data_IF_748660191823
#
_entry.id   IF_748660191823
#
_cell.length_a   1.000
_cell.length_b   1.000
_cell.length_c   1.000
_cell.angle_alpha   90.00
_cell.angle_beta   90.00
_cell.angle_gamma   90.00
#
_symmetry.space_group_name_H-M   'P 1'
#
loop_
_entity.id
_entity.type
_entity.pdbx_description
1 polymer ?
#
# COMPACT_ATOMS: atom_id res chain seq x y z
N UNK A 1 12.27 -7.85 -12.10
CA UNK A 1 12.59 -8.57 -11.18
C UNK A 1 13.19 -8.36 -10.08
N UNK A 2 14.53 -7.78 -10.84
CA UNK A 2 15.51 -7.62 -9.28
C UNK A 2 15.03 -6.88 -8.13
N UNK A 3 14.61 -5.47 -8.87
CA UNK A 3 14.33 -4.64 -8.17
C UNK A 3 13.20 -4.61 -7.30
N UNK A 4 12.31 -5.54 -7.36
CA UNK A 4 11.37 -5.96 -6.34
C UNK A 4 11.87 -6.89 -5.47
N UNK A 5 12.70 -8.02 -5.40
CA UNK A 5 13.71 -8.31 -4.18
C UNK A 5 14.49 -7.21 -3.44
N UNK A 6 15.57 -6.90 -4.02
CA UNK A 6 16.20 -5.19 -3.65
C UNK A 6 15.10 -4.51 -2.48
N UNK A 7 13.99 -4.27 -3.19
CA UNK A 7 13.01 -3.26 -2.30
C UNK A 7 12.33 -4.32 -1.48
N UNK A 8 12.29 -5.66 -1.33
CA UNK A 8 11.85 -6.25 -0.01
C UNK A 8 12.52 -6.09 1.28
N UNK A 9 14.08 -6.39 0.80
CA UNK A 9 15.07 -6.20 1.73
C UNK A 9 15.61 -4.71 2.50
N UNK A 10 14.92 -3.80 1.70
CA UNK A 10 15.38 -2.43 2.69
C UNK A 10 14.73 -2.35 3.74
N UNK A 11 15.87 -1.94 4.56
CA UNK A 11 15.66 -1.36 5.94
C UNK A 11 14.98 -0.06 5.58
N UNK A 12 13.27 0.02 6.70
CA UNK A 12 12.61 1.19 6.62
C UNK A 12 12.41 1.65 5.25
N UNK A 13 11.58 0.90 4.75
CA UNK A 13 11.31 1.28 3.39
C UNK A 13 9.71 2.00 3.42
N UNK A 14 9.10 2.18 4.65
CA UNK A 14 7.69 2.72 4.41
C UNK A 14 7.79 4.53 5.18
N UNK A 15 8.94 4.66 5.34
CA UNK A 15 9.04 6.16 6.10
C UNK A 15 8.00 6.87 6.84
N UNK A 16 7.42 5.90 7.97
CA UNK A 16 6.68 6.26 8.85
C UNK A 16 7.21 7.23 9.75
N UNK A 17 8.39 7.02 9.95
CA UNK A 17 9.11 8.13 11.03
C UNK A 17 9.91 8.89 10.10
N UNK A 18 10.50 10.03 10.79
CA UNK A 18 11.29 11.07 10.12
C UNK A 18 12.37 10.35 10.10
N UNK A 19 13.68 10.48 9.40
CA UNK A 19 14.48 10.10 8.82
C UNK A 19 15.63 10.33 10.05
N UNK A 20 15.70 9.52 11.48
CA UNK A 20 16.14 9.75 12.59
C UNK A 20 17.15 8.10 11.83
N UNK A 21 18.86 8.10 12.05
CA UNK A 21 19.36 6.71 11.70
C UNK A 21 19.37 6.22 12.90
N UNK A 22 19.25 6.79 14.28
CA UNK A 22 19.84 6.67 15.66
C UNK A 22 18.68 5.55 16.22
N UNK A 23 17.32 5.80 16.29
CA UNK A 23 16.44 5.00 15.89
C UNK A 23 15.55 3.37 15.20
N UNK A 24 16.63 3.18 14.43
CA UNK A 24 16.32 2.73 12.95
C UNK A 24 16.49 1.23 13.94
N UNK A 25 15.38 0.89 14.13
CA UNK A 25 14.89 -0.69 14.18
C UNK A 25 15.69 -1.48 13.48
N UNK A 26 16.77 -2.04 13.92
CA UNK A 26 17.81 -2.68 13.05
C UNK A 26 17.90 -4.54 13.08
N UNK A 27 16.48 -4.80 13.97
CA UNK A 27 16.64 -6.57 14.01
C UNK A 27 16.56 -7.20 12.89
N UNK A 28 16.97 -8.47 12.71
CA UNK A 28 16.47 -9.22 11.62
C UNK A 28 14.83 -9.64 11.48
N UNK A 29 14.39 -9.92 12.95
CA UNK A 29 12.83 -9.71 12.43
C UNK A 29 11.96 -8.48 11.99
N UNK A 30 12.36 -7.79 12.09
CA UNK A 30 11.62 -6.42 11.82
C UNK A 30 12.20 -5.97 10.21
N UNK A 31 13.45 -6.79 9.75
CA UNK A 31 13.85 -6.21 8.62
C UNK A 31 12.47 -7.63 7.41
N UNK A 32 12.60 -9.13 8.15
CA UNK A 32 11.18 -9.87 7.80
C UNK A 32 10.08 -9.04 7.63
N UNK A 33 9.40 -8.54 9.15
CA UNK A 33 8.36 -8.29 8.89
C UNK A 33 8.22 -7.39 7.88
N UNK A 34 9.26 -6.22 7.94
CA UNK A 34 8.96 -5.35 6.40
C UNK A 34 9.05 -6.33 5.19
N UNK A 35 9.45 -7.27 5.14
CA UNK A 35 9.69 -8.02 3.80
C UNK A 35 8.58 -8.88 3.64
N UNK A 36 7.95 -9.54 4.31
CA UNK A 36 6.43 -10.07 4.50
C UNK A 36 5.84 -9.17 3.88
N UNK A 37 5.62 -7.90 4.54
CA UNK A 37 4.25 -7.03 4.60
C UNK A 37 4.49 -6.20 3.07
N UNK A 38 5.68 -6.26 2.88
CA UNK A 38 5.40 -5.75 0.85
C UNK A 38 5.40 -6.50 -0.08
N UNK A 39 5.63 -8.00 0.28
CA UNK A 39 4.94 -9.31 -0.34
C UNK A 39 3.79 -9.29 -0.29
N UNK A 40 3.17 -9.44 1.05
CA UNK A 40 1.88 -9.55 0.84
C UNK A 40 0.89 -7.89 -0.31
N UNK A 41 1.40 -6.94 0.28
CA UNK A 41 0.49 -5.53 -0.30
C UNK A 41 1.13 -5.65 -2.32
N UNK A 42 2.14 -6.11 -2.10
CA UNK A 42 2.79 -6.43 -3.61
C UNK A 42 1.79 -7.27 -4.50
N UNK A 43 1.26 -8.58 -3.69
CA UNK A 43 0.25 -9.92 -4.12
C UNK A 43 -1.42 -8.74 -4.44
N UNK A 44 -1.43 -7.96 -3.62
CA UNK A 44 -2.71 -7.14 -3.41
C UNK A 44 -2.81 -6.16 -4.62
N UNK A 45 -1.04 -5.50 -4.56
CA UNK A 45 -1.61 -4.26 -5.61
C UNK A 45 -1.69 -5.15 -7.15
N UNK A 46 -0.72 -6.20 -7.52
CA UNK A 46 -1.20 -7.33 -8.71
C UNK A 46 -2.35 -6.95 -9.01
N UNK A 47 -3.34 -8.07 -8.05
CA UNK A 47 -4.73 -8.01 -7.97
C UNK A 47 -5.16 -6.77 -8.68
N UNK A 48 -4.99 -5.58 -7.99
CA UNK A 48 -5.80 -4.42 -8.63
C UNK A 48 -5.17 -3.77 -9.55
N UNK A 49 -3.99 -3.81 -9.78
CA UNK A 49 -3.19 -4.08 -11.46
C UNK A 49 -4.04 -4.53 -12.35
N UNK A 50 -4.54 -5.53 -12.26
CA UNK A 50 -4.60 -7.23 -13.16
C UNK A 50 -6.36 -6.09 -13.78
N UNK A 51 -7.33 -5.60 -12.55
CA UNK A 51 -8.26 -5.24 -12.57
C UNK A 51 -8.13 -3.93 -13.32
N UNK A 52 -7.27 -3.30 -13.74
CA UNK A 52 -7.11 -1.72 -14.69
C UNK A 52 -6.64 -0.77 -13.96
N UNK A 53 -6.68 -1.03 -12.35
CA UNK A 53 -6.00 0.45 -11.59
C UNK A 53 -4.31 0.75 -11.48
N UNK A 54 -4.42 1.70 -11.95
CA UNK A 54 -2.76 2.64 -11.80
C UNK A 54 -2.13 2.56 -10.22
N UNK A 55 -1.21 1.72 -10.21
CA UNK A 55 -0.55 1.11 -8.63
C UNK A 55 0.14 2.70 -8.26
N UNK A 56 0.09 3.28 -7.08
CA UNK A 56 1.07 4.20 -6.81
C UNK A 56 1.95 4.16 -6.26
N UNK A 57 1.35 3.36 -4.63
CA UNK A 57 2.29 2.78 -4.03
C UNK A 57 1.56 1.08 -3.22
N UNK A 58 2.67 0.75 -2.78
CA UNK A 58 2.31 -0.66 -2.04
C UNK A 58 3.28 -0.59 -0.61
N UNK A 59 2.62 -1.19 0.74
CA UNK A 59 3.15 -1.52 1.59
C UNK A 59 2.67 -0.85 3.09
N UNK A 60 3.16 -1.22 3.95
CA UNK A 60 3.04 -0.28 5.72
C UNK A 60 1.16 -1.05 5.67
N UNK A 61 0.96 -2.21 5.52
CA UNK A 61 -0.47 -2.53 5.47
C UNK A 61 -1.27 -2.55 4.80
N UNK A 62 -0.92 -1.01 2.99
CA UNK A 62 -2.07 -0.39 2.74
C UNK A 62 -1.39 -0.26 1.29
N UNK A 63 -2.09 -0.36 0.24
CA UNK A 63 -1.80 -0.20 -1.30
C UNK A 63 -2.76 0.96 -1.48
N UNK A 64 -2.30 2.35 -2.42
CA UNK A 64 -2.53 3.43 -2.77
C UNK A 64 -2.62 3.11 -4.79
N UNK A 65 -3.94 3.49 -4.94
CA UNK A 65 -3.88 3.38 -6.54
C UNK A 65 -4.58 4.68 -6.84
N UNK A 66 -4.55 4.81 -8.03
CA UNK A 66 -5.39 5.68 -8.95
C UNK A 66 -6.74 5.57 -9.23
N UNK A 67 -8.27 5.91 -9.36
CA UNK A 67 -9.29 5.71 -9.65
C UNK A 67 -10.12 6.68 -9.79
N UNK A 68 -10.48 6.60 -11.15
CA UNK A 68 -11.36 7.75 -11.62
C UNK A 68 -12.49 8.71 -10.92
N UNK A 69 -12.81 9.79 -11.06
CA UNK A 69 -13.57 10.50 -10.00
C UNK A 69 -14.66 9.94 -9.25
N UNK A 70 -15.78 9.41 -10.44
CA UNK A 70 -17.25 8.68 -10.53
C UNK A 70 -16.95 6.87 -10.34
N UNK A 71 -15.30 6.46 -10.47
CA UNK A 71 -15.89 5.10 -10.44
C UNK A 71 -15.18 4.38 -8.89
N UNK A 72 -15.35 5.39 -7.75
CA UNK A 72 -14.73 4.43 -6.45
C UNK A 72 -15.51 3.43 -5.81
N UNK A 73 -16.92 3.37 -6.23
CA UNK A 73 -17.96 1.85 -6.09
C UNK A 73 -16.90 0.83 -6.67
N UNK A 74 -16.90 0.74 -7.98
CA UNK A 74 -16.02 -0.69 -8.79
C UNK A 74 -15.03 -0.50 -7.67
N UNK A 75 -13.78 0.41 -7.45
CA UNK A 75 -12.11 -0.19 -6.83
C UNK A 75 -12.72 -0.77 -5.92
N UNK A 76 -13.88 0.03 -4.73
CA UNK A 76 -14.27 -1.14 -3.49
C UNK A 76 -14.36 -1.97 -3.57
N UNK A 77 -15.70 -2.32 -4.51
CA UNK A 77 -16.24 -3.58 -4.60
C UNK A 77 -15.09 -4.80 -5.17
N UNK A 78 -14.19 -4.27 -5.85
CA UNK A 78 -13.45 -5.62 -6.40
C UNK A 78 -12.12 -5.35 -5.44
N UNK A 79 -11.17 -4.40 -4.97
CA UNK A 79 -10.99 -4.32 -3.48
C UNK A 79 -11.71 -5.63 -2.32
N UNK A 80 -12.45 -4.96 -1.97
CA UNK A 80 -13.49 -6.38 -1.24
C UNK A 80 -13.37 -7.74 -1.10
N UNK A 81 -14.03 -7.81 -2.70
CA UNK A 81 -13.83 -8.87 -3.22
C UNK A 81 -11.88 -10.03 -3.30
N UNK A 82 -10.88 -8.97 -3.50
CA UNK A 82 -9.80 -10.12 -3.02
C UNK A 82 -9.69 -9.68 -1.95
N UNK A 83 -10.33 -9.49 -0.84
CA UNK A 83 -9.76 -9.27 0.86
C UNK A 83 -9.06 -8.11 1.18
N UNK A 84 -9.30 -7.03 0.42
CA UNK A 84 -8.26 -5.86 1.29
C UNK A 84 -9.83 -4.94 1.67
N UNK A 85 -9.98 -5.39 2.80
CA UNK A 85 -10.74 -4.85 3.76
C UNK A 85 -10.43 -3.90 4.69
N UNK A 86 -10.73 -2.57 4.72
CA UNK A 86 -10.58 -2.07 6.19
C UNK A 86 -11.23 -2.67 6.98
N UNK A 87 -11.03 -2.50 8.74
CA UNK A 87 -11.83 -3.00 9.51
C UNK A 87 -13.02 -2.46 9.60
N UNK A 88 -13.96 -3.77 9.77
CA UNK A 88 -15.20 -3.23 9.85
C UNK A 88 -15.71 -2.02 10.85
N UNK A 89 -15.13 -1.63 11.82
CA UNK A 89 -15.23 -0.70 12.67
C UNK A 89 -14.20 0.94 12.24
N UNK A 90 -13.60 0.67 10.86
CA UNK A 90 -13.02 2.05 10.58
C UNK A 90 -13.56 2.11 9.29
N UNK A 91 -14.84 1.88 8.73
CA UNK A 91 -15.68 2.05 7.78
C UNK A 91 -16.38 2.98 7.78
N UNK A 92 -15.70 4.49 7.77
CA UNK A 92 -16.11 6.12 7.92
C UNK A 92 -15.40 6.37 6.46
N UNK A 93 -13.95 5.52 5.61
CA UNK A 93 -13.36 6.26 5.69
C UNK A 93 -13.32 6.34 3.81
N UNK A 94 -14.34 6.61 2.87
CA UNK A 94 -14.48 7.36 1.21
C UNK A 94 -13.74 9.02 1.96
N UNK A 95 -12.55 9.13 1.96
CA UNK A 95 -11.88 10.27 1.86
C UNK A 95 -11.70 10.80 0.83
N UNK A 96 -12.73 11.52 0.26
CA UNK A 96 -12.37 11.72 -0.99
C UNK A 96 -11.32 13.15 -1.28
N UNK A 97 -10.42 13.19 -1.21
CA UNK A 97 -9.32 14.38 -1.30
C UNK A 97 -9.82 15.11 -2.44
N UNK A 98 -11.14 16.27 -2.78
CA UNK A 98 -10.55 16.95 -3.53
C UNK A 98 -9.74 18.05 -4.80
N UNK A 99 -8.51 18.06 -3.91
CA UNK A 99 -7.52 19.30 -3.89
C UNK A 99 -6.32 18.85 -4.98
N UNK A 100 -6.64 17.75 -5.35
CA UNK A 100 -5.46 16.91 -6.75
C UNK A 100 -5.53 17.64 -7.88
N UNK A 101 -6.60 18.58 -8.10
CA UNK A 101 -7.10 19.01 -9.23
C UNK A 101 -5.50 20.73 -9.78
N UNK A 102 -4.75 20.66 -8.83
CA UNK A 102 -3.73 21.77 -9.17
C UNK A 102 -2.28 21.40 -9.52
N UNK A 103 -2.24 20.73 -10.62
CA UNK A 103 -0.30 20.73 -10.91
C UNK A 103 -0.73 20.36 -12.63
#
# INVERSE_FOLDING_TARGET
AMNHWVGLSRENCYRLEPKSTEYRAVSPRAAWITAVDRFLMFTYALQLHKAGFAIRKYGAGSVTCLVPKHNFKDAYDIASSIGLLAPPNMSSDIEVQEDLHNV
#
